data_IF_685385042745
#
_entry.id   IF_685385042745
#
_cell.length_a   1.000
_cell.length_b   1.000
_cell.length_c   1.000
_cell.angle_alpha   90.00
_cell.angle_beta   90.00
_cell.angle_gamma   90.00
#
_symmetry.space_group_name_H-M   'P 1'
#
loop_
_entity.id
_entity.type
_entity.pdbx_description
1 polymer ?
#
# COMPACT_ATOMS: atom_id res chain seq x y z
N UNK A 1 -59.09 25.04 21.12
CA UNK A 1 -57.79 25.56 21.07
C UNK A 1 -56.87 24.32 20.79
N UNK A 2 -56.27 23.48 20.10
CA UNK A 2 -55.48 22.80 20.05
C UNK A 2 -54.01 23.02 20.08
N UNK A 3 -53.82 21.87 20.88
CA UNK A 3 -51.52 22.13 21.01
C UNK A 3 -51.16 20.93 20.36
N UNK A 4 -51.31 20.72 18.57
CA UNK A 4 -50.40 20.01 18.53
C UNK A 4 -49.09 20.46 18.63
N UNK A 5 -48.30 19.52 19.50
CA UNK A 5 -47.09 19.54 19.57
C UNK A 5 -46.28 18.82 18.27
N UNK A 6 -45.56 19.47 17.33
CA UNK A 6 -44.83 18.94 16.50
C UNK A 6 -43.29 20.12 15.99
N UNK A 7 -42.98 18.86 17.43
CA UNK A 7 -41.48 19.64 16.98
C UNK A 7 -40.61 18.73 15.74
N UNK A 8 -40.63 19.56 14.75
CA UNK A 8 -39.66 18.91 13.64
C UNK A 8 -38.92 18.10 13.76
N UNK A 9 -38.58 17.06 13.94
CA UNK A 9 -37.01 16.15 13.93
C UNK A 9 -35.86 16.49 12.88
N UNK A 10 -35.29 17.54 12.80
CA UNK A 10 -33.94 17.49 11.91
C UNK A 10 -33.25 17.13 12.91
N UNK A 11 -32.50 16.09 13.15
CA UNK A 11 -31.12 15.54 13.31
C UNK A 11 -30.68 15.06 12.48
N UNK A 12 -30.05 16.31 11.54
CA UNK A 12 -28.97 15.91 10.23
C UNK A 12 -27.71 14.86 11.14
N UNK A 13 -28.15 13.67 10.53
CA UNK A 13 -26.91 12.82 11.30
C UNK A 13 -26.19 12.69 10.21
N UNK A 14 -25.07 13.91 9.42
CA UNK A 14 -23.92 13.74 9.14
C UNK A 14 -22.77 12.52 9.54
N UNK A 15 -22.98 11.26 9.20
CA UNK A 15 -22.14 10.09 10.17
C UNK A 15 -20.79 10.04 9.05
N UNK A 16 -20.17 11.28 9.17
CA UNK A 16 -18.85 10.90 8.88
C UNK A 16 -17.74 10.22 9.41
N UNK A 17 -18.14 8.66 9.42
CA UNK A 17 -17.06 7.58 9.96
C UNK A 17 -16.84 7.16 8.99
N UNK A 18 -15.80 7.25 8.46
CA UNK A 18 -14.64 7.00 7.82
C UNK A 18 -13.36 6.76 8.31
N UNK A 19 -12.84 6.77 9.25
CA UNK A 19 -11.46 6.83 9.65
C UNK A 19 -11.19 5.32 9.18
N UNK A 20 -10.45 4.97 8.23
CA UNK A 20 -9.66 3.97 7.86
C UNK A 20 -8.60 3.88 9.42
N UNK A 21 -9.00 2.84 10.22
CA UNK A 21 -7.76 2.50 11.25
C UNK A 21 -7.14 1.79 10.84
N UNK A 22 -5.84 2.53 10.33
CA UNK A 22 -4.41 2.46 10.20
C UNK A 22 -3.99 1.58 10.77
N UNK A 23 -3.81 0.25 10.60
CA UNK A 23 -3.41 -1.11 11.70
C UNK A 23 -1.85 -0.99 12.50
N UNK A 24 -1.75 0.02 13.28
CA UNK A 24 -0.46 0.05 13.63
C UNK A 24 0.33 -0.75 13.91
N UNK A 25 -0.21 -2.24 14.28
CA UNK A 25 0.62 -3.24 14.75
C UNK A 25 1.69 -3.35 13.53
N UNK A 26 1.76 -3.27 12.44
CA UNK A 26 3.11 -2.94 11.83
C UNK A 26 3.95 -2.02 11.70
N UNK A 27 4.45 -1.31 12.58
CA UNK A 27 5.55 -0.07 12.32
C UNK A 27 6.99 -0.91 12.35
N UNK A 28 7.21 -0.08 10.90
CA UNK A 28 9.05 -0.97 10.92
C UNK A 28 9.56 -0.36 11.77
N UNK A 29 10.93 -1.39 12.58
CA UNK A 29 11.59 -1.26 13.35
C UNK A 29 12.90 -0.73 13.11
N UNK A 30 13.09 -0.38 12.23
CA UNK A 30 14.19 0.47 11.56
C UNK A 30 13.29 1.22 10.69
N UNK A 31 14.19 2.50 10.42
CA UNK A 31 13.50 3.70 9.13
C UNK A 31 15.00 3.75 8.26
N UNK A 32 14.60 3.03 6.75
CA UNK A 32 15.98 3.16 6.09
C UNK A 32 15.10 4.46 4.94
N UNK A 33 15.77 5.33 4.41
CA UNK A 33 15.60 6.04 3.14
C UNK A 33 15.78 5.22 2.09
N UNK A 34 14.89 5.10 1.51
CA UNK A 34 14.91 3.50 -0.02
C UNK A 34 15.06 4.48 -1.10
N UNK A 35 16.10 4.76 -1.62
CA UNK A 35 15.78 5.61 -3.26
C UNK A 35 15.52 4.57 -4.05
N UNK A 36 15.03 3.21 -4.04
CA UNK A 36 14.97 2.05 -4.59
C UNK A 36 13.10 2.72 -4.86
N UNK A 37 12.62 2.85 -6.36
CA UNK A 37 11.02 3.09 -6.17
C UNK A 37 10.28 1.64 -6.43
N UNK A 38 10.10 0.92 -5.22
CA UNK A 38 9.26 0.13 -5.01
C UNK A 38 7.77 0.92 -4.30
N UNK A 39 6.71 0.80 -4.54
CA UNK A 39 5.72 1.23 -4.07
C UNK A 39 4.05 1.18 -4.51
N UNK A 40 3.54 0.19 -3.72
CA UNK A 40 2.05 0.13 -4.07
C UNK A 40 1.20 0.56 -3.31
N UNK A 41 0.24 1.88 -4.89
CA UNK A 41 -0.83 2.98 -4.37
C UNK A 41 -1.83 2.11 -4.40
N UNK A 42 -2.86 1.64 -3.56
CA UNK A 42 -3.89 0.91 -3.92
C UNK A 42 -3.50 -0.52 -4.20
N UNK A 43 -2.63 -1.21 -4.19
CA UNK A 43 -2.37 -2.45 -4.21
C UNK A 43 -1.84 -2.51 -5.88
N UNK A 44 -1.25 -1.48 -6.34
CA UNK A 44 -0.82 -1.09 -7.95
C UNK A 44 0.32 -0.46 -7.77
N UNK A 45 1.52 -1.14 -8.75
CA UNK A 45 2.56 -0.81 -8.91
C UNK A 45 2.37 1.43 -9.27
N UNK A 46 2.91 1.86 -8.49
CA UNK A 46 3.66 3.47 -9.36
C UNK A 46 3.70 3.30 -10.82
N UNK A 47 3.76 4.30 -11.19
CA UNK A 47 4.36 4.29 -12.48
C UNK A 47 5.91 3.93 -12.71
N UNK A 48 7.00 4.33 -11.57
CA UNK A 48 8.80 4.27 -11.42
C UNK A 48 8.50 2.65 -11.03
N UNK A 49 7.40 1.91 -9.89
CA UNK A 49 7.86 0.92 -9.73
C UNK A 49 7.25 -0.32 -10.74
N UNK A 50 6.52 0.23 -11.79
CA UNK A 50 5.87 -0.41 -12.76
C UNK A 50 7.05 -0.42 -13.53
N UNK A 51 7.60 0.27 -14.15
CA UNK A 51 8.94 0.54 -15.24
C UNK A 51 9.96 -0.63 -14.71
N UNK A 52 10.42 -0.27 -13.84
CA UNK A 52 11.78 -1.02 -12.70
C UNK A 52 11.14 -2.31 -13.00
N UNK A 53 9.99 -3.03 -12.89
CA UNK A 53 9.74 -4.43 -12.82
C UNK A 53 9.74 -4.70 -14.06
N UNK A 54 8.96 -3.59 -15.16
CA UNK A 54 9.36 -4.15 -16.85
C UNK A 54 10.33 -4.35 -17.02
N UNK A 55 11.49 -3.60 -16.34
CA UNK A 55 12.50 -3.40 -16.90
C UNK A 55 13.56 -4.91 -16.35
N UNK A 56 13.45 -4.95 -15.47
CA UNK A 56 13.84 -6.22 -14.51
C UNK A 56 13.56 -7.74 -14.66
N UNK A 57 12.66 -7.65 -15.09
CA UNK A 57 11.63 -8.53 -15.09
C UNK A 57 12.29 -9.39 -16.20
N UNK A 58 12.86 -9.66 -17.42
CA UNK A 58 13.16 -10.97 -17.99
C UNK A 58 14.69 -11.38 -17.83
N UNK A 59 14.72 -12.62 -17.60
CA UNK A 59 15.99 -13.38 -16.78
C UNK A 59 17.12 -13.16 -16.90
N UNK A 60 17.37 -12.39 -18.60
CA UNK A 60 19.06 -11.71 -18.81
C UNK A 60 19.13 -10.65 -17.80
N UNK A 61 18.35 -9.91 -17.20
CA UNK A 61 18.39 -9.21 -15.99
C UNK A 61 18.11 -9.32 -14.56
N UNK A 62 18.15 -10.96 -14.52
CA UNK A 62 17.75 -10.82 -13.26
C UNK A 62 19.02 -10.88 -11.74
N UNK A 63 20.27 -11.22 -12.68
CA UNK A 63 21.68 -10.58 -12.12
C UNK A 63 21.73 -9.18 -11.31
N UNK A 64 20.66 -8.60 -12.14
CA UNK A 64 20.73 -6.90 -11.46
C UNK A 64 19.98 -6.69 -10.29
N UNK A 65 18.94 -7.74 -10.30
CA UNK A 65 17.84 -7.35 -9.20
C UNK A 65 18.46 -6.88 -7.64
N UNK A 66 18.22 -6.47 -7.12
CA UNK A 66 17.86 -6.16 -5.20
C UNK A 66 18.44 -7.85 -4.51
N UNK A 67 18.95 -7.44 -3.35
CA UNK A 67 19.38 -8.96 -3.02
C UNK A 67 17.87 -9.64 -2.61
N UNK A 68 16.86 -8.29 -2.02
CA UNK A 68 15.59 -8.44 -1.21
C UNK A 68 14.75 -8.86 -2.49
N UNK A 69 14.87 -8.79 -3.56
CA UNK A 69 13.68 -9.50 -4.43
C UNK A 69 14.06 -11.00 -4.72
N UNK A 70 12.84 -11.36 -5.46
CA UNK A 70 12.49 -13.10 -5.55
C UNK A 70 12.17 -13.34 -7.35
N UNK A 71 12.81 -14.10 -7.46
CA UNK A 71 12.73 -14.70 -9.14
C UNK A 71 10.95 -15.14 -8.92
N UNK A 72 10.00 -14.70 -9.27
CA UNK A 72 8.55 -15.92 -9.47
C UNK A 72 8.90 -16.81 -10.85
N UNK A 73 9.18 -16.14 -11.97
CA UNK A 73 9.68 -16.84 -12.91
C UNK A 73 10.39 -16.17 -13.80
N UNK A 74 10.88 -17.41 -14.97
CA UNK A 74 12.03 -16.36 -16.29
C UNK A 74 11.48 -14.31 -16.20
N UNK A 75 10.28 -14.32 -16.48
CA UNK A 75 9.76 -13.27 -17.11
C UNK A 75 9.32 -12.31 -15.92
N UNK A 76 8.79 -12.80 -14.41
CA UNK A 76 8.09 -12.04 -13.20
C UNK A 76 8.84 -12.33 -11.66
N UNK A 77 8.94 -11.28 -11.29
CA UNK A 77 9.63 -10.61 -10.43
C UNK A 77 9.18 -9.95 -8.78
N UNK A 78 9.50 -10.08 -7.96
CA UNK A 78 8.65 -9.43 -6.92
C UNK A 78 9.58 -8.94 -6.24
N UNK A 79 9.60 -7.85 -5.45
CA UNK A 79 9.81 -6.64 -4.39
C UNK A 79 8.96 -6.75 -2.99
N UNK A 80 9.75 -7.64 -2.13
CA UNK A 80 8.88 -7.15 -1.13
C UNK A 80 9.68 -6.92 0.35
N UNK A 81 10.64 -5.86 -0.18
CA UNK A 81 11.61 -5.72 1.14
C UNK A 81 10.99 -4.37 1.96
N UNK A 82 9.85 -4.23 2.33
CA UNK A 82 8.81 -3.87 2.40
C UNK A 82 8.39 -4.60 4.24
N UNK A 83 8.52 -5.97 3.69
CA UNK A 83 8.39 -6.86 4.70
C UNK A 83 9.50 -7.06 5.87
N UNK A 84 9.45 -6.84 6.70
CA UNK A 84 10.29 -6.99 7.89
C UNK A 84 11.17 -8.72 7.80
N UNK A 85 10.48 -9.65 7.89
CA UNK A 85 10.41 -11.00 6.78
C UNK A 85 12.20 -11.21 5.68
N UNK A 86 12.01 -9.97 4.61
CA UNK A 86 13.13 -9.96 3.67
C UNK A 86 13.95 -9.45 3.99
N UNK A 87 13.97 -8.72 5.19
CA UNK A 87 14.95 -7.77 5.35
C UNK A 87 15.99 -8.14 6.60
N UNK A 88 15.44 -8.72 7.59
CA UNK A 88 16.32 -9.46 8.49
C UNK A 88 16.71 -10.97 8.23
#
# INVERSE_FOLDING_TARGET
MSLSLVFFYVIFHVSVSGANKINTNYRPSIGVIRWDAWNLVNGQYDAISFYLHRALSPEKFHYRIPFYASVLSPTNISFNGDLQSVMD
#
